data_IF_029716259456
#
_entry.id   IF_029716259456
#
_cell.length_a   1.000
_cell.length_b   1.000
_cell.length_c   1.000
_cell.angle_alpha   90.00
_cell.angle_beta   90.00
_cell.angle_gamma   90.00
#
_symmetry.space_group_name_H-M   'P 1'
#
loop_
_entity.id
_entity.type
_entity.pdbx_description
1 polymer ?
#
# COMPACT_ATOMS: atom_id res chain seq x y z
N UNK A 1 3.32 21.76 5.37
CA UNK A 1 4.80 21.02 4.56
C UNK A 1 5.54 21.82 6.05
N UNK A 2 5.64 23.61 6.10
CA UNK A 2 6.81 23.94 6.84
C UNK A 2 6.70 23.73 8.39
N UNK A 3 5.29 23.19 8.73
CA UNK A 3 5.39 23.19 10.26
C UNK A 3 6.10 22.29 10.35
N UNK A 4 6.18 20.81 9.36
CA UNK A 4 6.74 19.26 9.52
C UNK A 4 8.04 19.93 9.65
N UNK A 5 8.72 20.41 8.99
CA UNK A 5 10.36 20.86 8.89
C UNK A 5 10.64 21.96 10.15
N UNK A 6 9.89 22.67 10.52
CA UNK A 6 10.08 23.28 11.86
C UNK A 6 9.85 22.41 13.01
N UNK A 7 8.96 21.08 12.86
CA UNK A 7 9.16 20.67 14.29
C UNK A 7 10.21 19.38 13.83
N UNK A 8 10.52 18.96 12.84
CA UNK A 8 11.69 17.96 12.60
C UNK A 8 13.17 18.40 12.97
N UNK A 9 13.11 20.19 13.01
CA UNK A 9 14.31 20.94 12.91
C UNK A 9 14.43 20.91 14.97
N UNK A 10 13.35 21.23 15.40
CA UNK A 10 13.13 21.57 16.87
C UNK A 10 13.52 20.16 17.74
N UNK A 11 12.99 18.86 16.54
CA UNK A 11 13.80 17.15 17.25
C UNK A 11 15.06 16.97 17.07
N UNK A 12 15.50 17.30 15.78
CA UNK A 12 17.01 17.32 15.82
C UNK A 12 18.00 17.91 16.53
N UNK A 13 17.69 19.26 17.06
CA UNK A 13 18.08 20.13 17.83
C UNK A 13 18.35 19.30 19.36
N UNK A 14 16.71 18.69 19.69
CA UNK A 14 16.85 17.84 20.69
C UNK A 14 17.55 16.93 20.87
N UNK A 15 17.53 16.07 20.26
CA UNK A 15 18.20 14.78 19.44
C UNK A 15 19.93 15.28 19.95
N UNK A 16 20.36 16.02 19.23
CA UNK A 16 21.74 16.82 19.53
C UNK A 16 21.99 17.05 21.13
N UNK A 17 20.84 17.51 21.31
CA UNK A 17 21.44 18.02 22.96
C UNK A 17 21.09 16.94 23.87
N UNK A 18 20.44 15.99 23.95
CA UNK A 18 20.31 14.16 24.04
C UNK A 18 21.62 13.50 23.88
N UNK A 19 21.91 13.82 22.76
CA UNK A 19 23.54 12.88 22.66
C UNK A 19 24.83 13.63 23.28
N UNK A 20 24.51 15.11 23.45
CA UNK A 20 25.82 15.85 24.43
C UNK A 20 25.71 15.34 25.73
N UNK A 21 24.30 15.77 26.12
CA UNK A 21 24.57 15.14 27.81
C UNK A 21 23.93 13.54 28.15
N UNK A 22 24.25 12.67 27.08
CA UNK A 22 23.75 11.28 27.59
C UNK A 22 25.59 10.53 26.97
N UNK A 23 27.17 11.87 26.89
CA UNK A 23 27.79 11.29 26.23
C UNK A 23 28.62 10.28 27.22
N UNK A 24 27.80 10.41 28.66
CA UNK A 24 28.73 9.55 29.84
C UNK A 24 28.71 8.46 29.46
N UNK A 25 30.16 7.37 29.53
CA UNK A 25 30.42 6.47 29.01
C UNK A 25 29.76 5.31 29.68
N UNK A 26 28.83 4.39 28.79
CA UNK A 26 28.26 3.10 29.69
C UNK A 26 29.18 2.03 28.84
N UNK A 27 29.53 0.92 30.29
CA UNK A 27 30.23 -0.59 29.81
C UNK A 27 28.87 -0.83 29.29
N UNK A 28 28.96 -1.78 28.07
CA UNK A 28 27.94 -2.21 27.21
C UNK A 28 28.24 -3.79 26.63
N UNK A 29 27.47 -4.95 27.89
CA UNK A 29 28.56 -5.99 27.90
C UNK A 29 27.22 -7.27 26.59
N UNK A 30 27.79 -7.79 25.43
CA UNK A 30 27.22 -8.33 24.58
C UNK A 30 27.75 -9.32 24.29
N UNK A 31 27.26 -10.84 24.84
CA UNK A 31 27.72 -11.88 25.08
C UNK A 31 28.96 -11.88 25.80
N UNK A 32 30.25 -11.78 25.05
CA UNK A 32 31.18 -12.25 25.74
C UNK A 32 32.32 -10.62 25.50
N UNK A 33 31.58 -9.77 24.81
CA UNK A 33 31.96 -8.61 24.68
C UNK A 33 32.12 -7.23 25.67
N UNK A 34 32.89 -6.71 25.74
CA UNK A 34 32.58 -5.25 26.77
C UNK A 34 33.18 -4.34 26.27
N UNK A 35 32.48 -3.31 26.06
CA UNK A 35 32.92 -1.93 25.38
C UNK A 35 32.23 -0.67 26.00
N UNK A 36 33.21 0.19 26.20
CA UNK A 36 33.02 1.53 26.86
C UNK A 36 32.49 2.36 25.12
N UNK A 37 30.58 2.61 25.64
CA UNK A 37 30.46 3.72 24.60
C UNK A 37 29.33 4.54 25.06
N UNK A 38 29.28 5.42 24.95
CA UNK A 38 27.83 6.47 24.99
C UNK A 38 26.84 5.76 24.80
N UNK A 39 25.57 5.91 25.85
CA UNK A 39 24.24 5.62 26.10
C UNK A 39 23.35 6.02 24.82
N UNK A 40 24.00 7.20 24.64
CA UNK A 40 23.21 7.78 23.02
C UNK A 40 23.33 6.58 22.09
N UNK A 41 24.93 6.68 21.74
CA UNK A 41 25.57 6.47 20.43
C UNK A 41 25.06 4.66 20.75
N UNK A 42 24.71 3.90 21.89
CA UNK A 42 24.50 2.46 21.69
C UNK A 42 22.68 2.45 21.19
N UNK A 43 22.00 3.55 22.26
CA UNK A 43 20.38 3.66 21.30
C UNK A 43 19.95 4.22 20.09
N UNK A 44 20.76 4.59 19.40
CA UNK A 44 21.02 4.87 17.76
C UNK A 44 21.25 4.23 16.96
N UNK A 45 22.55 3.34 17.40
CA UNK A 45 22.69 2.24 16.41
C UNK A 45 21.34 0.93 16.71
N UNK A 46 20.82 1.18 18.30
CA UNK A 46 20.05 -0.58 18.40
C UNK A 46 18.63 0.23 17.60
N UNK A 47 17.92 0.84 17.83
CA UNK A 47 17.21 1.75 16.96
C UNK A 47 17.26 1.79 15.63
N UNK A 48 18.61 2.62 14.82
CA UNK A 48 18.96 2.47 13.87
C UNK A 48 18.49 0.83 13.02
N UNK A 49 19.22 -0.37 13.45
CA UNK A 49 19.21 -1.84 13.25
C UNK A 49 17.48 -2.28 13.84
N UNK A 50 16.55 -1.18 14.53
CA UNK A 50 15.21 -2.01 14.60
C UNK A 50 14.88 -1.32 13.60
N UNK A 51 14.65 -0.30 13.17
CA UNK A 51 13.71 0.59 12.06
C UNK A 51 14.67 -0.09 10.51
N UNK A 52 15.90 -0.31 10.31
CA UNK A 52 16.09 -1.23 9.42
C UNK A 52 15.47 -2.61 8.83
N UNK A 53 15.42 -3.27 9.95
CA UNK A 53 14.70 -4.46 10.59
C UNK A 53 13.12 -4.59 10.10
N UNK A 54 12.84 -3.35 10.99
CA UNK A 54 10.87 -3.43 10.82
C UNK A 54 10.91 -2.39 8.90
N UNK A 55 11.84 -1.75 8.16
CA UNK A 55 11.73 -1.54 6.82
C UNK A 55 11.24 -3.05 6.34
N UNK A 56 12.47 -3.86 6.52
CA UNK A 56 12.77 -5.29 5.57
C UNK A 56 11.55 -6.06 6.05
N UNK A 57 11.11 -6.02 7.21
CA UNK A 57 9.56 -6.65 7.21
C UNK A 57 8.22 -6.02 6.14
N UNK A 58 8.57 -4.56 6.28
CA UNK A 58 7.64 -4.36 5.73
C UNK A 58 7.42 -4.24 3.78
N UNK A 59 9.02 -4.87 3.28
CA UNK A 59 9.14 -4.91 2.13
C UNK A 59 8.39 -5.82 1.45
N UNK A 60 8.38 -6.86 2.04
CA UNK A 60 7.21 -8.08 1.36
C UNK A 60 5.11 -7.89 1.49
N UNK A 61 5.44 -6.63 2.30
CA UNK A 61 3.78 -6.45 2.62
C UNK A 61 3.78 -5.12 1.30
N UNK A 62 4.74 -4.27 0.93
CA UNK A 62 4.71 -3.30 -0.33
C UNK A 62 4.49 -3.90 -1.51
N UNK A 63 5.27 -5.38 -1.96
CA UNK A 63 5.60 -5.75 -2.97
C UNK A 63 4.35 -6.28 -3.16
N UNK A 64 3.71 -7.02 -2.49
CA UNK A 64 2.11 -7.46 -2.87
C UNK A 64 1.62 -6.54 -3.12
N UNK A 65 1.28 -5.37 -2.37
CA UNK A 65 0.31 -3.93 -2.61
C UNK A 65 0.41 -3.55 -3.64
N UNK A 66 1.39 -3.24 -4.82
CA UNK A 66 1.94 -3.23 -5.98
C UNK A 66 1.35 -4.17 -6.74
N UNK A 67 1.73 -5.54 -6.37
CA UNK A 67 0.84 -6.71 -7.56
C UNK A 67 -0.49 -6.65 -7.49
N UNK A 68 -0.99 -6.41 -6.53
CA UNK A 68 -3.08 -6.49 -6.50
C UNK A 68 -3.01 -5.04 -6.80
N UNK A 69 -2.66 -3.91 -6.64
CA UNK A 69 -2.94 -2.42 -7.29
C UNK A 69 -2.55 -2.73 -9.43
N UNK A 70 -2.01 -3.48 -9.85
CA UNK A 70 -1.16 -3.86 -11.15
C UNK A 70 -2.50 -4.78 -11.74
N UNK A 71 -3.13 -5.89 -10.88
CA UNK A 71 -4.01 -7.51 -11.13
C UNK A 71 -5.11 -6.25 -11.50
N UNK A 72 -5.78 -5.51 -10.54
CA UNK A 72 -6.63 -5.15 -10.52
C UNK A 72 -6.90 -3.58 -11.69
N UNK A 73 -5.65 -3.36 -11.99
CA UNK A 73 -5.99 -2.18 -13.11
C UNK A 73 -5.80 -2.94 -14.51
N UNK A 74 -5.43 -3.97 -14.56
CA UNK A 74 -5.22 -4.96 -16.10
C UNK A 74 -7.02 -5.08 -15.57
N UNK A 75 -7.22 -5.64 -14.83
CA UNK A 75 -8.90 -6.19 -15.11
C UNK A 75 -10.24 -5.44 -15.25
N UNK A 76 -9.85 -4.00 -14.37
CA UNK A 76 -10.52 -2.71 -14.67
C UNK A 76 -10.46 -2.62 -16.71
N UNK A 77 -9.39 -2.65 -16.97
CA UNK A 77 -8.89 -2.51 -18.29
C UNK A 77 -9.44 -3.00 -19.51
N UNK A 78 -9.78 -4.75 -18.90
CA UNK A 78 -10.39 -5.59 -19.80
C UNK A 78 -12.08 -5.98 -19.51
N UNK A 79 -12.37 -5.45 -18.52
CA UNK A 79 -13.87 -5.06 -18.05
C UNK A 79 -14.09 -3.84 -19.10
N UNK A 80 -13.72 -2.88 -18.87
CA UNK A 80 -13.93 -1.43 -20.22
C UNK A 80 -13.56 -2.11 -21.47
N UNK A 81 -12.82 -2.63 -22.09
CA UNK A 81 -12.71 -2.92 -23.23
C UNK A 81 -13.73 -3.94 -23.33
N UNK A 82 -14.17 -4.51 -22.86
CA UNK A 82 -15.44 -6.05 -22.82
C UNK A 82 -17.00 -5.02 -23.10
N UNK A 83 -16.97 -3.78 -22.30
CA UNK A 83 -17.90 -2.91 -22.18
C UNK A 83 -17.96 -2.16 -23.76
N UNK A 84 -17.40 -1.89 -24.16
CA UNK A 84 -16.57 -1.11 -25.24
C UNK A 84 -16.73 -2.09 -26.51
N UNK A 85 -16.58 -2.92 -26.98
CA UNK A 85 -16.71 -4.36 -27.70
C UNK A 85 -17.93 -5.19 -27.57
N UNK A 86 -18.75 -4.99 -26.42
CA UNK A 86 -19.73 -5.81 -26.54
C UNK A 86 -21.24 -5.44 -27.86
N UNK A 87 -21.03 -5.37 -28.78
CA UNK A 87 -22.35 -5.09 -29.53
C UNK A 87 -23.21 -5.08 -28.48
N UNK A 88 -24.61 -3.95 -29.23
CA UNK A 88 -25.71 -3.60 -28.55
C UNK A 88 -26.43 -5.26 -28.69
N UNK A 89 -26.48 -5.97 -28.22
CA UNK A 89 -27.25 -7.29 -28.67
C UNK A 89 -27.93 -7.58 -27.02
N UNK A 90 -28.41 -6.56 -26.44
CA UNK A 90 -29.12 -6.94 -25.32
C UNK A 90 -30.47 -5.92 -25.26
N UNK A 91 -30.31 -4.93 -25.82
CA UNK A 91 -31.96 -4.24 -26.45
C UNK A 91 -32.77 -4.98 -27.41
N UNK A 92 -32.48 -6.52 -27.57
CA UNK A 92 -34.10 -7.25 -28.09
C UNK A 92 -34.31 -8.43 -27.22
N UNK A 93 -34.85 -8.30 -26.41
CA UNK A 93 -35.83 -9.29 -25.76
C UNK A 93 -37.20 -8.46 -25.15
N UNK A 94 -37.50 -7.42 -26.12
CA UNK A 94 -38.87 -7.46 -25.86
C UNK A 94 -39.81 -8.58 -26.11
N UNK A 95 -40.27 -9.04 -25.22
CA UNK A 95 -41.20 -10.41 -25.49
C UNK A 95 -42.66 -9.82 -26.34
N UNK A 96 -41.81 -10.26 -27.64
CA UNK A 96 -43.13 -10.26 -28.92
C UNK A 96 -44.35 -11.05 -28.73
N UNK A 97 -45.29 -10.44 -27.31
CA UNK A 97 -46.48 -10.82 -27.28
C UNK A 97 -47.48 -10.38 -28.49
N UNK A 98 -47.32 -11.11 -29.48
CA UNK A 98 -49.07 -11.39 -30.26
C UNK A 98 -49.46 -10.18 -31.04
N UNK A 99 -48.59 -9.80 -32.35
CA UNK A 99 -49.68 -9.52 -33.52
C UNK A 99 -49.16 -9.39 -34.71
N UNK A 100 -49.52 -10.19 -36.27
CA UNK A 100 -50.57 -10.66 -36.40
C UNK A 100 -50.59 -11.76 -37.82
N UNK A 101 -51.34 -13.15 -37.83
CA UNK A 101 -52.12 -12.51 -39.00
C UNK A 101 -51.82 -14.32 -39.01
N UNK A 102 -53.11 -14.93 -39.55
CA UNK A 102 -54.08 -14.82 -40.63
C UNK A 102 -53.55 -15.88 -41.70
N UNK A 103 -53.99 -17.56 -41.41
CA UNK A 103 -53.96 -18.40 -42.48
C UNK A 103 -54.94 -19.43 -42.01
N UNK A 104 -56.02 -19.73 -42.44
CA UNK A 104 -56.71 -20.97 -42.98
C UNK A 104 -58.00 -21.29 -42.58
N UNK A 105 -58.61 -20.71 -43.95
CA UNK A 105 -60.20 -21.57 -44.46
C UNK A 105 -61.54 -21.00 -44.23
N UNK A 106 -62.15 -20.62 -45.26
CA UNK A 106 -63.61 -20.50 -44.85
C UNK A 106 -64.52 -22.00 -45.35
N UNK A 107 -65.16 -22.25 -44.32
CA UNK A 107 -66.86 -22.85 -44.16
C UNK A 107 -67.69 -22.83 -43.42
N UNK A 108 -68.90 -22.76 -44.02
CA UNK A 108 -70.46 -22.72 -43.66
C UNK A 108 -70.66 -21.95 -42.02
#
# INVERSE_FOLDING_TARGET
MMILMILAFVVAIMAVVFAVQNAVPVTVSLFTFDFDSSLALVLLVTFGLGMITGFLGMLPAMIRGRKRLYDRNKEIKTLEKRVSEAPATAATTTPAIGQAGEDSDPVL
#
